data_IF_308232853194
#
_entry.id   IF_308232853194
#
_cell.length_a   1.000
_cell.length_b   1.000
_cell.length_c   1.000
_cell.angle_alpha   90.00
_cell.angle_beta   90.00
_cell.angle_gamma   90.00
#
_symmetry.space_group_name_H-M   'P 1'
#
loop_
_entity.id
_entity.type
_entity.pdbx_description
1 polymer ?
#
# COMPACT_ATOMS: atom_id res chain seq x y z
N UNK A 1 -22.26 -49.31 -13.91
CA UNK A 1 -21.39 -48.40 -14.86
C UNK A 1 -21.25 -47.21 -14.67
N UNK A 2 -19.81 -46.97 -14.61
CA UNK A 2 -19.28 -45.90 -13.85
C UNK A 2 -19.67 -44.78 -14.99
N UNK A 3 -20.10 -43.52 -14.13
CA UNK A 3 -19.49 -41.88 -15.21
C UNK A 3 -19.16 -41.07 -13.39
N UNK A 4 -18.10 -41.34 -13.37
CA UNK A 4 -17.77 -39.93 -12.62
C UNK A 4 -17.74 -38.78 -13.12
N UNK A 5 -18.37 -38.10 -13.01
CA UNK A 5 -18.63 -36.56 -14.01
C UNK A 5 -17.39 -35.71 -12.91
N UNK A 6 -15.94 -35.66 -13.95
CA UNK A 6 -15.36 -34.57 -13.09
C UNK A 6 -15.44 -32.95 -13.85
N UNK A 7 -15.94 -32.84 -12.38
CA UNK A 7 -16.59 -31.85 -12.41
C UNK A 7 -15.26 -30.15 -12.24
N UNK A 8 -14.51 -30.46 -13.29
CA UNK A 8 -14.05 -29.37 -13.90
C UNK A 8 -14.16 -28.81 -15.25
N UNK A 9 -15.18 -27.83 -14.85
CA UNK A 9 -15.18 -26.80 -15.82
C UNK A 9 -14.39 -25.84 -15.89
N UNK A 10 -13.71 -26.18 -16.85
CA UNK A 10 -12.74 -25.26 -17.60
C UNK A 10 -13.39 -24.00 -17.77
N UNK A 11 -13.15 -23.02 -16.76
CA UNK A 11 -13.89 -22.16 -17.11
C UNK A 11 -12.70 -21.28 -18.09
N UNK A 12 -13.09 -20.75 -18.90
CA UNK A 12 -11.86 -19.82 -20.20
C UNK A 12 -11.15 -19.04 -19.49
N UNK A 13 -9.92 -19.27 -19.23
CA UNK A 13 -9.04 -18.68 -18.52
C UNK A 13 -8.60 -17.53 -18.61
N UNK A 14 -9.06 -17.44 -20.05
CA UNK A 14 -8.28 -16.39 -20.85
C UNK A 14 -9.76 -15.70 -21.39
N UNK A 15 -10.17 -14.57 -21.93
CA UNK A 15 -11.46 -13.82 -22.28
C UNK A 15 -10.92 -13.96 -23.92
N UNK A 16 -12.61 -13.62 -25.27
CA UNK A 16 -11.91 -13.90 -26.33
C UNK A 16 -11.00 -12.76 -26.96
N UNK A 17 -10.42 -12.05 -26.27
CA UNK A 17 -9.17 -10.93 -26.59
C UNK A 17 -7.45 -11.94 -26.60
N UNK A 18 -7.75 -13.26 -25.91
CA UNK A 18 -6.51 -13.86 -24.76
C UNK A 18 -6.20 -13.57 -23.77
N UNK A 19 -6.87 -12.40 -23.27
CA UNK A 19 -6.39 -11.70 -21.58
C UNK A 19 -6.99 -12.75 -20.95
N UNK A 20 -6.07 -12.94 -19.77
CA UNK A 20 -6.39 -13.30 -18.32
C UNK A 20 -7.66 -13.04 -18.06
N UNK A 21 -8.12 -13.69 -17.20
CA UNK A 21 -10.07 -13.85 -16.99
C UNK A 21 -9.47 -13.32 -14.89
N UNK A 22 -10.46 -11.84 -14.39
CA UNK A 22 -9.89 -12.10 -12.89
C UNK A 22 -10.22 -13.57 -12.21
N UNK A 23 -9.48 -13.62 -11.41
CA UNK A 23 -9.74 -15.21 -10.52
C UNK A 23 -8.66 -16.58 -11.28
N UNK A 24 -8.49 -16.16 -12.31
CA UNK A 24 -7.44 -16.89 -13.15
C UNK A 24 -6.36 -17.67 -12.30
N UNK A 25 -5.90 -18.54 -11.92
CA UNK A 25 -5.46 -19.91 -11.33
C UNK A 25 -4.15 -19.94 -12.07
N UNK A 26 -3.93 -19.99 -13.17
CA UNK A 26 -2.90 -20.22 -14.28
C UNK A 26 -1.82 -19.22 -14.19
N UNK A 27 -2.68 -17.81 -14.28
CA UNK A 27 -1.56 -16.45 -14.30
C UNK A 27 -1.39 -16.42 -12.39
N UNK A 28 -1.92 -16.82 -11.79
CA UNK A 28 -1.02 -16.95 -9.72
C UNK A 28 -0.18 -17.61 -10.07
N UNK A 29 -0.22 -19.15 -10.47
CA UNK A 29 0.54 -20.03 -10.65
C UNK A 29 2.20 -19.99 -11.38
N UNK A 30 1.54 -19.59 -12.82
CA UNK A 30 2.90 -18.60 -13.04
C UNK A 30 3.58 -17.61 -12.76
N UNK A 31 3.15 -16.92 -11.91
CA UNK A 31 3.35 -15.73 -11.26
C UNK A 31 4.53 -16.14 -10.16
N UNK A 32 4.28 -17.05 -9.43
CA UNK A 32 4.58 -17.91 -8.37
C UNK A 32 5.55 -18.38 -8.87
N UNK A 33 5.91 -19.31 -9.90
CA UNK A 33 6.75 -19.88 -10.54
C UNK A 33 8.06 -19.13 -11.47
N UNK A 34 7.48 -18.22 -11.82
CA UNK A 34 8.46 -17.02 -11.99
C UNK A 34 9.16 -16.43 -10.62
N UNK A 35 8.38 -16.14 -10.11
CA UNK A 35 9.20 -15.83 -8.59
C UNK A 35 10.12 -16.94 -8.02
N UNK A 36 9.71 -17.90 -8.12
CA UNK A 36 10.57 -19.10 -7.67
C UNK A 36 11.72 -19.37 -8.12
N UNK A 37 11.70 -19.43 -9.29
CA UNK A 37 12.72 -19.32 -10.58
C UNK A 37 14.05 -18.23 -9.96
N UNK A 38 13.35 -17.31 -9.86
CA UNK A 38 14.47 -16.29 -9.51
C UNK A 38 15.07 -16.09 -7.60
N UNK A 39 16.71 -16.25 -7.77
CA UNK A 39 17.31 -16.40 -6.75
C UNK A 39 16.56 -15.17 -5.34
N UNK A 40 17.12 -15.25 -4.16
CA UNK A 40 16.13 -14.25 -3.20
C UNK A 40 17.23 -12.83 -3.47
N UNK A 41 18.32 -12.86 -3.69
CA UNK A 41 19.26 -11.54 -3.93
C UNK A 41 17.99 -10.59 -5.07
N UNK A 42 17.96 -11.73 -6.34
CA UNK A 42 17.26 -10.86 -7.49
C UNK A 42 16.13 -10.64 -7.28
N UNK A 43 14.82 -11.16 -6.03
CA UNK A 43 13.87 -11.13 -5.75
C UNK A 43 13.63 -9.62 -5.10
N UNK A 44 14.70 -9.49 -4.09
CA UNK A 44 15.01 -7.94 -3.13
C UNK A 44 15.30 -7.03 -4.17
N UNK A 45 16.26 -6.88 -5.03
CA UNK A 45 16.17 -6.18 -6.44
C UNK A 45 14.90 -5.78 -6.82
N UNK A 46 14.07 -6.33 -6.91
CA UNK A 46 13.21 -5.95 -8.08
C UNK A 46 12.32 -5.67 -7.01
N UNK A 47 12.07 -5.83 -5.85
CA UNK A 47 10.97 -5.48 -5.06
C UNK A 47 12.19 -3.97 -4.39
N UNK A 48 12.89 -3.43 -4.37
CA UNK A 48 13.44 -2.22 -4.53
C UNK A 48 13.83 -1.56 -5.45
N UNK A 49 13.47 -1.93 -7.08
CA UNK A 49 12.90 -1.15 -8.14
C UNK A 49 11.34 -1.27 -7.85
N UNK A 50 10.66 -1.88 -7.54
CA UNK A 50 9.12 -1.13 -7.08
C UNK A 50 8.73 -0.66 -6.39
N UNK A 51 9.22 -0.81 -5.22
CA UNK A 51 9.03 0.40 -4.02
C UNK A 51 9.50 1.73 -4.99
N UNK A 52 11.02 1.80 -4.90
CA UNK A 52 11.26 2.98 -5.66
C UNK A 52 10.05 3.85 -7.10
N UNK A 53 9.69 2.73 -7.50
CA UNK A 53 9.33 3.35 -8.88
C UNK A 53 7.35 3.58 -8.20
N UNK A 54 7.01 3.12 -6.83
CA UNK A 54 5.65 3.09 -5.67
C UNK A 54 6.06 4.34 -5.33
N UNK A 55 7.54 4.75 -4.74
CA UNK A 55 7.45 6.00 -4.17
C UNK A 55 7.21 7.25 -4.64
N UNK A 56 8.08 7.20 -5.93
CA UNK A 56 8.01 8.31 -7.12
C UNK A 56 6.48 8.74 -7.17
N UNK A 57 6.09 7.74 -8.22
CA UNK A 57 4.72 7.85 -8.64
C UNK A 57 3.44 8.45 -7.56
N UNK A 58 3.38 7.99 -6.41
CA UNK A 58 2.81 8.19 -5.41
C UNK A 58 2.70 9.51 -4.33
N UNK A 59 4.19 9.43 -3.82
CA UNK A 59 4.79 10.47 -2.91
C UNK A 59 5.46 11.40 -3.59
N UNK A 60 5.71 11.27 -4.51
CA UNK A 60 7.02 12.44 -5.77
C UNK A 60 8.56 11.97 -5.30
N UNK A 61 8.46 10.87 -4.35
CA UNK A 61 10.02 10.52 -4.46
C UNK A 61 10.26 10.51 -2.83
N UNK A 62 9.65 11.24 -2.21
CA UNK A 62 9.59 11.14 -0.27
C UNK A 62 9.33 9.83 0.08
N UNK A 63 10.40 9.16 0.50
CA UNK A 63 10.60 8.13 0.83
C UNK A 63 9.75 7.88 2.74
N UNK A 64 9.95 9.16 3.36
CA UNK A 64 9.84 9.30 4.73
C UNK A 64 8.36 9.80 4.59
N UNK A 65 7.46 10.27 3.68
CA UNK A 65 6.12 10.06 3.80
C UNK A 65 5.70 8.69 3.14
N UNK A 66 6.32 7.93 2.60
CA UNK A 66 5.60 6.80 2.36
C UNK A 66 5.81 5.98 2.92
N UNK A 67 6.91 5.76 4.23
CA UNK A 67 7.20 4.78 5.09
C UNK A 67 5.98 5.29 6.28
N UNK A 68 5.54 6.55 6.74
CA UNK A 68 4.83 7.20 7.80
C UNK A 68 3.21 6.60 7.13
N UNK A 69 2.81 6.79 5.81
CA UNK A 69 1.85 6.71 5.14
C UNK A 69 1.20 5.26 5.68
N UNK A 70 2.30 3.98 5.04
CA UNK A 70 2.64 2.94 5.36
C UNK A 70 2.40 2.32 6.69
N UNK A 71 3.21 2.97 7.70
CA UNK A 71 3.05 2.79 9.42
C UNK A 71 1.21 3.24 9.45
N UNK A 72 0.90 4.39 9.28
CA UNK A 72 -0.33 4.57 9.39
C UNK A 72 -1.54 3.46 9.52
N UNK A 73 -1.59 3.03 7.65
CA UNK A 73 -1.87 2.59 7.32
C UNK A 73 -2.31 0.69 8.09
N UNK A 74 -1.27 0.31 8.46
CA UNK A 74 -1.08 -0.92 9.16
C UNK A 74 -1.92 -0.76 10.75
N UNK A 75 -1.53 0.44 11.31
CA UNK A 75 -2.57 0.88 12.22
C UNK A 75 -3.24 0.68 12.45
N UNK A 76 -4.17 1.65 11.16
CA UNK A 76 -5.66 1.56 11.14
C UNK A 76 -5.89 0.12 10.95
N UNK A 77 -5.43 -0.69 10.03
CA UNK A 77 -5.44 -1.94 9.99
C UNK A 77 -5.75 -2.91 10.93
N UNK A 78 -4.71 -2.51 11.63
CA UNK A 78 -4.68 -3.48 12.96
C UNK A 78 -5.66 -3.07 13.58
N UNK A 79 -5.91 -2.12 13.80
CA UNK A 79 -7.19 -1.88 14.92
C UNK A 79 -8.44 -1.87 14.50
N UNK A 80 -8.39 -2.36 13.34
CA UNK A 80 -9.38 -2.58 12.42
C UNK A 80 -10.06 -4.49 12.40
N UNK A 81 -9.06 -5.05 12.56
CA UNK A 81 -9.09 -6.34 13.00
C UNK A 81 -9.31 -6.82 14.28
N UNK A 82 -8.81 -5.64 15.54
CA UNK A 82 -9.05 -6.00 16.48
C UNK A 82 -11.20 -5.25 17.33
N UNK A 83 -11.64 -4.48 16.21
CA UNK A 83 -12.89 -4.28 16.19
C UNK A 83 -13.86 -5.40 16.69
N UNK A 84 -13.57 -6.77 16.69
CA UNK A 84 -14.76 -7.81 17.45
C UNK A 84 -13.95 -8.45 18.82
N UNK A 85 -12.78 -7.93 19.75
CA UNK A 85 -12.14 -8.12 20.73
C UNK A 85 -12.91 -7.60 22.12
N UNK A 86 -13.74 -6.86 21.55
CA UNK A 86 -14.37 -5.97 22.20
C UNK A 86 -13.99 -4.59 22.82
N UNK A 87 -15.22 -3.82 23.10
CA UNK A 87 -14.97 -2.75 23.48
C UNK A 87 -13.85 -1.55 24.03
N UNK A 88 -12.03 -2.22 23.90
CA UNK A 88 -11.45 -1.31 24.54
C UNK A 88 -10.52 -0.70 23.74
N UNK A 89 -10.60 -0.56 22.35
CA UNK A 89 -10.16 -0.51 20.80
C UNK A 89 -11.18 0.17 19.73
N UNK A 90 -11.32 1.42 19.75
CA UNK A 90 -12.42 2.01 19.26
C UNK A 90 -12.11 2.90 18.25
N UNK A 91 -11.24 2.47 17.25
CA UNK A 91 -10.76 3.66 16.02
C UNK A 91 -10.00 4.87 16.66
N UNK A 92 -8.89 4.67 17.05
CA UNK A 92 -7.64 5.02 17.95
C UNK A 92 -7.02 5.69 16.74
N UNK A 93 -6.77 4.82 15.47
CA UNK A 93 -5.78 4.71 14.42
C UNK A 93 -6.64 5.42 13.59
N UNK A 94 -7.02 6.85 13.01
CA UNK A 94 -8.08 6.93 11.99
C UNK A 94 -7.23 6.44 10.53
N UNK A 95 -8.04 6.46 9.52
CA UNK A 95 -7.32 5.59 8.01
C UNK A 95 -6.82 6.97 7.22
N UNK A 96 -5.28 6.81 6.77
CA UNK A 96 -4.45 7.83 6.99
C UNK A 96 -4.98 8.69 5.49
N UNK A 97 -6.03 8.17 4.62
CA UNK A 97 -6.35 8.79 3.60
C UNK A 97 -5.18 8.21 2.02
N UNK A 98 -5.82 9.10 1.31
CA UNK A 98 -5.22 8.12 0.00
C UNK A 98 -3.24 8.37 -0.28
N UNK A 99 -2.60 7.85 -0.68
CA UNK A 99 -1.29 8.59 -0.57
C UNK A 99 -0.86 9.87 -0.69
N UNK A 100 -1.62 10.32 -2.14
CA UNK A 100 -1.09 11.84 -2.35
C UNK A 100 -2.05 12.83 -1.21
N UNK A 101 -2.91 12.51 -0.54
CA UNK A 101 -3.57 13.30 0.12
C UNK A 101 -2.78 13.42 1.82
N UNK A 102 -2.46 12.41 2.00
CA UNK A 102 -1.17 11.97 3.38
C UNK A 102 -0.66 13.05 3.34
N UNK A 103 0.23 13.04 1.73
CA UNK A 103 1.23 13.75 1.64
C UNK A 103 1.47 15.33 1.69
N UNK A 104 -0.12 15.91 1.25
CA UNK A 104 -0.43 17.33 0.87
C UNK A 104 -0.34 17.61 2.40
N UNK A 105 -1.57 16.52 3.70
CA UNK A 105 -1.60 17.16 4.62
C UNK A 105 -0.09 17.30 5.26
N UNK A 106 0.65 16.38 5.13
CA UNK A 106 2.02 16.30 5.84
C UNK A 106 3.13 17.89 5.85
N UNK A 107 3.03 18.09 4.01
CA UNK A 107 3.80 19.33 3.68
C UNK A 107 2.55 20.88 4.04
N UNK A 108 1.21 20.50 4.21
CA UNK A 108 0.82 21.95 4.39
C UNK A 108 1.04 21.83 6.11
N UNK A 109 1.02 20.91 7.14
CA UNK A 109 1.16 21.04 8.61
C UNK A 109 2.72 21.59 8.67
N UNK A 110 3.83 20.89 7.72
CA UNK A 110 5.27 21.72 7.79
C UNK A 110 5.59 23.08 7.54
N UNK A 111 4.39 23.45 6.37
CA UNK A 111 4.46 24.90 6.60
C UNK A 111 3.96 25.93 7.55
N UNK A 112 2.62 25.09 8.09
CA UNK A 112 2.14 25.86 9.25
C UNK A 112 3.55 26.64 10.54
N UNK A 113 4.01 24.75 10.77
CA UNK A 113 4.86 25.35 11.93
C UNK A 113 6.23 25.54 11.79
N UNK A 114 6.84 26.10 9.99
CA UNK A 114 7.56 27.38 9.90
C UNK A 114 7.44 28.40 9.98
N UNK A 115 5.85 28.96 9.42
CA UNK A 115 5.34 29.89 9.52
C UNK A 115 5.28 30.40 10.91
N UNK A 116 4.61 29.65 11.80
CA UNK A 116 4.79 30.16 13.19
C UNK A 116 5.82 30.39 14.12
N UNK A 117 6.91 29.15 13.60
CA UNK A 117 8.37 29.82 14.12
C UNK A 117 9.22 30.89 13.83
N UNK A 118 8.73 31.36 12.64
CA UNK A 118 9.32 33.00 12.01
C UNK A 118 8.28 33.80 12.51
N UNK A 119 7.28 33.36 13.12
CA UNK A 119 5.68 34.89 13.67
C UNK A 119 6.68 34.81 15.04
N UNK A 120 6.90 33.84 15.56
CA UNK A 120 7.58 33.79 16.85
C UNK A 120 8.70 34.13 17.26
N UNK A 121 9.68 33.95 16.58
CA UNK A 121 11.27 34.92 16.26
C UNK A 121 11.02 36.25 16.26
N UNK A 122 10.30 36.76 15.10
CA UNK A 122 10.35 38.19 14.67
C UNK A 122 9.42 39.16 15.83
N UNK A 123 8.43 38.19 16.84
CA UNK A 123 8.26 38.94 17.73
C UNK A 123 9.05 38.97 19.17
N UNK A 124 10.34 38.13 18.91
CA UNK A 124 11.25 38.13 20.43
C UNK A 124 11.97 39.05 20.00
N UNK A 125 12.47 39.82 18.55
CA UNK A 125 13.50 40.36 18.15
C UNK A 125 12.81 42.17 17.87
N UNK A 126 11.64 42.77 18.44
CA UNK A 126 11.36 43.35 18.08
C UNK A 126 11.04 44.14 19.71
N UNK A 127 11.60 44.86 20.36
CA UNK A 127 11.40 45.18 21.20
C UNK A 127 9.83 46.14 21.73
#
# INVERSE_FOLDING_TARGET
MNTLINHTEQRPQRNKRGQFIKGNTISKRGGHARARALTPRRRRQIAKQGWRGLVAKQFGGDERAAKRWWGALGAYHYDQQLYGIGWLMRGVFPHPGTPTEFRARLYQSNLFDCLVREAVDEKVVRP
#
